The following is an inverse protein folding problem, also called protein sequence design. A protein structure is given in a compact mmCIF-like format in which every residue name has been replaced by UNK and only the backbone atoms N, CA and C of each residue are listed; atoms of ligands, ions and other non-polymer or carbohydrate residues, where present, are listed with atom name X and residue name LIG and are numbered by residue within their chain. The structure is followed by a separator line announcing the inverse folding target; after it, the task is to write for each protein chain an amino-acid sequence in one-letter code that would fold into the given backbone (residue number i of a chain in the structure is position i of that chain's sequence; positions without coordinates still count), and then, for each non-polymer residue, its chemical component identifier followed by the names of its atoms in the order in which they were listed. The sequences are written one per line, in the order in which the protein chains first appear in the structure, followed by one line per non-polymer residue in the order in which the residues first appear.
data_IF_050648771327
#
_entry.id   IF_050648771327
#
_cell.length_a   1.000
_cell.length_b   1.000
_cell.length_c   1.000
_cell.angle_alpha   90.00
_cell.angle_beta   90.00
_cell.angle_gamma   90.00
#
_symmetry.space_group_name_H-M   'P 1'
#
loop_
_entity.id
_entity.type
_entity.pdbx_description
1 polymer ?
#
# COMPACT_ATOMS: atom_id res chain seq x y z
N UNK A 1 23.29 6.70 -43.67
CA UNK A 1 21.71 7.46 -42.43
C UNK A 1 21.21 6.04 -42.25
N UNK A 2 21.44 4.97 -42.37
CA UNK A 2 20.42 3.63 -41.84
C UNK A 2 21.02 3.17 -40.51
N UNK A 3 22.42 3.65 -40.18
CA UNK A 3 22.87 3.16 -38.82
C UNK A 3 22.08 4.17 -37.81
N UNK A 4 22.00 5.63 -38.37
CA UNK A 4 21.62 6.64 -37.55
C UNK A 4 20.04 6.77 -36.82
N UNK A 5 19.12 6.17 -38.14
CA UNK A 5 17.91 5.48 -37.70
C UNK A 5 17.56 4.26 -36.79
N UNK A 6 18.73 3.43 -36.76
CA UNK A 6 18.42 2.12 -35.84
C UNK A 6 18.82 2.33 -34.30
N UNK A 7 19.48 3.51 -34.14
CA UNK A 7 20.38 3.45 -32.77
C UNK A 7 18.91 4.62 -32.25
N UNK A 8 18.47 5.41 -32.89
CA UNK A 8 17.12 6.13 -32.08
C UNK A 8 15.69 5.54 -32.35
N UNK A 9 15.73 4.23 -33.07
CA UNK A 9 15.12 3.42 -33.05
C UNK A 9 15.05 2.30 -31.40
N UNK A 10 16.18 2.15 -31.18
CA UNK A 10 16.85 1.28 -30.18
C UNK A 10 16.37 1.97 -28.92
N UNK A 11 16.51 3.73 -28.40
CA UNK A 11 16.65 4.41 -27.59
C UNK A 11 15.39 4.11 -27.26
N UNK A 12 14.31 4.77 -28.00
CA UNK A 12 12.63 4.77 -28.11
C UNK A 12 12.30 3.32 -26.99
N UNK A 13 12.23 2.23 -27.37
CA UNK A 13 11.99 1.39 -26.72
C UNK A 13 12.05 0.54 -25.31
N UNK A 14 13.21 1.81 -25.14
CA UNK A 14 13.91 1.29 -23.18
C UNK A 14 12.97 2.04 -22.45
N UNK A 15 12.46 3.15 -22.81
CA UNK A 15 11.51 4.25 -22.25
C UNK A 15 10.36 3.72 -21.37
N UNK A 16 9.64 1.93 -22.02
CA UNK A 16 8.73 1.46 -21.33
C UNK A 16 8.89 0.82 -19.78
N UNK A 17 9.32 1.41 -18.77
CA UNK A 17 8.92 0.97 -17.58
C UNK A 17 7.87 0.90 -17.05
N UNK A 18 6.92 0.48 -16.79
CA UNK A 18 5.73 0.36 -16.23
C UNK A 18 5.79 0.21 -14.75
N UNK A 19 5.74 1.74 -14.50
CA UNK A 19 6.00 1.91 -12.70
C UNK A 19 4.85 0.77 -12.34
N UNK A 20 4.86 -0.36 -11.46
CA UNK A 20 4.06 -1.22 -10.92
C UNK A 20 3.35 -0.21 -9.77
N UNK A 21 2.66 0.08 -9.28
CA UNK A 21 1.97 0.64 -8.13
C UNK A 21 2.78 0.14 -6.66
N UNK A 22 4.07 0.98 -6.16
CA UNK A 22 4.99 0.17 -5.30
C UNK A 22 4.66 0.15 -3.54
N UNK A 23 3.14 0.53 -3.72
CA UNK A 23 2.55 0.28 -2.67
C UNK A 23 1.58 -0.81 -3.15
N UNK A 24 1.18 -2.47 -2.72
CA UNK A 24 0.24 -3.08 -2.87
C UNK A 24 -0.62 -3.28 -1.73
N UNK A 25 -2.08 -3.34 -1.65
CA UNK A 25 -2.88 -3.50 -0.61
C UNK A 25 -3.76 -4.75 -0.98
N UNK A 26 -3.84 -5.28 -0.50
CA UNK A 26 -4.98 -6.77 -0.98
C UNK A 26 -5.50 -7.61 0.52
N UNK A 27 -5.93 -8.22 0.22
CA UNK A 27 -6.98 -9.20 1.56
C UNK A 27 -7.47 -8.03 2.93
N UNK A 28 -8.34 -6.71 2.12
CA UNK A 28 -8.88 -5.99 3.16
C UNK A 28 -9.88 -6.34 3.25
N UNK A 29 -10.75 -6.42 4.73
CA UNK A 29 -12.14 -6.88 5.29
C UNK A 29 -12.18 -6.38 6.16
N UNK A 30 -13.54 -5.47 6.64
CA UNK A 30 -13.79 -5.44 8.42
C UNK A 30 -14.57 -6.43 8.87
N UNK A 31 -14.40 -6.77 10.12
CA UNK A 31 -14.80 -7.18 11.13
C UNK A 31 -16.64 -7.10 10.89
N UNK A 32 -17.50 -7.88 10.89
CA UNK A 32 -18.94 -7.68 11.08
C UNK A 32 -19.05 -7.67 12.37
N UNK A 33 -20.35 -7.20 12.54
CA UNK A 33 -20.30 -7.09 14.08
C UNK A 33 -21.52 -6.88 13.97
N UNK A 34 -22.46 -6.82 15.57
CA UNK A 34 -23.77 -6.98 15.35
C UNK A 34 -24.11 -5.05 15.00
N UNK A 35 -25.13 -4.64 14.85
CA UNK A 35 -25.50 -3.24 15.17
C UNK A 35 -25.22 -2.38 15.80
N UNK A 36 -25.72 -2.82 17.02
CA UNK A 36 -25.64 -2.24 18.59
C UNK A 36 -24.25 -1.65 18.56
N UNK A 37 -23.11 -2.66 18.27
CA UNK A 37 -21.85 -1.52 18.38
C UNK A 37 -21.45 -0.64 17.64
N UNK A 38 -20.82 0.17 17.38
CA UNK A 38 -20.69 1.40 17.07
C UNK A 38 -19.10 1.21 16.60
N UNK A 39 -17.83 0.51 16.77
CA UNK A 39 -17.05 0.33 16.70
C UNK A 39 -16.75 -0.80 15.40
N UNK A 40 -16.20 -0.87 14.94
CA UNK A 40 -15.29 -2.12 13.71
C UNK A 40 -14.00 -2.27 14.13
N UNK A 41 -13.14 -2.87 13.46
CA UNK A 41 -11.83 -3.39 13.09
C UNK A 41 -11.62 -3.53 11.45
N UNK A 42 -11.01 -2.83 11.01
CA UNK A 42 -10.61 -3.50 9.55
C UNK A 42 -9.56 -4.15 9.74
N UNK A 43 -8.99 -4.68 8.34
CA UNK A 43 -7.82 -4.94 8.31
C UNK A 43 -7.47 -4.98 6.88
N UNK A 44 -6.23 -5.04 6.79
CA UNK A 44 -5.57 -5.26 5.44
C UNK A 44 -3.94 -5.49 5.22
N UNK A 45 -3.99 -6.13 4.04
CA UNK A 45 -1.99 -6.34 3.68
C UNK A 45 -1.65 -5.09 3.32
N UNK A 46 -0.91 -4.15 3.92
CA UNK A 46 -0.11 -2.99 3.02
C UNK A 46 1.30 -3.23 2.70
N UNK A 47 1.79 -3.73 1.36
CA UNK A 47 3.38 -4.20 1.47
C UNK A 47 4.18 -2.82 0.52
N UNK A 48 5.14 -2.14 0.97
CA UNK A 48 5.83 -1.84 -0.03
C UNK A 48 6.84 -1.96 -0.14
N UNK A 49 6.42 -2.07 -1.75
CA UNK A 49 8.04 -2.53 -2.64
C UNK A 49 8.61 -1.87 -3.30
N UNK A 50 8.78 -0.17 -2.64
CA UNK A 50 10.01 0.58 -2.82
C UNK A 50 10.79 0.18 -2.13
N UNK A 51 12.26 0.49 -2.80
CA UNK A 51 13.02 0.60 -1.64
C UNK A 51 13.25 1.90 -0.56
N UNK A 52 12.27 2.78 -0.92
CA UNK A 52 12.12 4.20 0.10
C UNK A 52 11.02 3.62 1.17
N UNK A 53 11.17 4.70 2.45
CA UNK A 53 10.15 4.77 3.20
C UNK A 53 9.03 4.96 2.99
N UNK A 54 7.70 4.25 3.56
CA UNK A 54 6.91 5.15 3.38
C UNK A 54 5.64 4.70 4.66
N UNK A 55 5.26 6.38 5.02
CA UNK A 55 4.64 6.55 6.38
C UNK A 55 3.14 6.57 5.97
N UNK A 56 2.10 5.71 6.49
CA UNK A 56 0.81 5.67 6.79
C UNK A 56 0.62 6.97 7.49
N UNK A 57 -0.13 7.92 6.82
CA UNK A 57 -0.73 9.12 7.93
C UNK A 57 -2.01 9.18 8.34
N UNK A 58 -2.83 8.56 7.24
CA UNK A 58 -4.34 8.49 7.41
C UNK A 58 -5.00 7.49 6.87
N UNK A 59 -6.12 7.51 7.56
CA UNK A 59 -7.31 6.49 6.79
C UNK A 59 -8.61 7.02 6.83
N UNK A 60 -9.29 7.29 5.60
CA UNK A 60 -10.60 7.51 5.47
C UNK A 60 -11.82 6.60 4.84
N UNK A 61 -12.89 6.95 5.32
CA UNK A 61 -14.31 6.50 4.94
C UNK A 61 -15.66 7.23 4.66
N UNK A 62 -16.33 7.23 3.89
CA UNK A 62 -17.51 7.70 3.31
C UNK A 62 -18.62 6.92 4.67
N UNK A 63 -18.07 6.11 5.58
CA UNK A 63 -19.22 5.23 6.65
C UNK A 63 -18.65 5.70 7.86
N UNK A 64 -17.42 5.65 7.67
CA UNK A 64 -16.70 5.99 9.65
C UNK A 64 -16.22 7.00 9.65
N UNK A 65 -17.05 7.65 10.53
CA UNK A 65 -16.77 9.42 11.30
C UNK A 65 -15.15 9.43 11.07
N UNK A 66 -14.84 8.76 11.61
CA UNK A 66 -13.71 8.38 12.54
C UNK A 66 -13.08 7.03 12.63
N UNK A 67 -11.28 7.15 12.23
CA UNK A 67 -10.29 5.68 11.90
C UNK A 67 -9.35 5.98 12.60
N UNK A 68 -8.82 4.91 13.64
CA UNK A 68 -8.33 5.37 14.97
C UNK A 68 -6.90 4.12 14.09
N UNK A 69 -5.24 4.38 13.86
CA UNK A 69 -4.61 3.17 13.34
C UNK A 69 -3.96 2.76 15.05
N UNK A 70 -3.98 1.31 15.03
CA UNK A 70 -3.46 0.69 16.02
C UNK A 70 -2.21 0.09 15.88
N UNK A 71 -1.11 0.09 16.15
CA UNK A 71 0.41 -0.01 15.82
C UNK A 71 0.51 -1.50 16.83
N UNK A 72 0.70 -2.83 16.32
CA UNK A 72 1.13 -3.99 17.06
C UNK A 72 2.80 -3.71 16.45
N UNK A 73 3.87 -4.21 17.14
CA UNK A 73 4.81 -4.77 16.64
C UNK A 73 5.31 -5.54 17.54
N UNK A 74 5.66 -6.76 17.00
CA UNK A 74 6.40 -7.97 17.13
C UNK A 74 8.06 -7.94 17.35
N UNK A 75 8.79 -7.72 18.00
CA UNK A 75 10.41 -7.74 17.76
C UNK A 75 10.97 -8.34 19.21
N UNK A 76 11.95 -9.69 18.23
CA UNK A 76 12.26 -10.59 19.04
C UNK A 76 11.35 -11.32 20.73
N UNK A 77 10.63 -11.46 19.74
CA UNK A 77 9.18 -12.48 20.52
C UNK A 77 8.29 -11.94 21.47
N UNK A 78 8.79 -10.36 21.80
CA UNK A 78 7.87 -9.50 22.43
C UNK A 78 6.93 -8.67 21.55
N UNK A 79 5.42 -8.35 21.68
CA UNK A 79 4.48 -7.80 21.31
C UNK A 79 4.17 -6.46 22.20
N UNK A 80 4.52 -5.25 21.15
CA UNK A 80 4.29 -4.09 21.69
C UNK A 80 3.31 -3.53 21.06
N UNK A 81 2.49 -2.91 22.07
CA UNK A 81 1.04 -1.99 21.18
C UNK A 81 1.49 -0.29 21.51
N UNK A 82 1.35 0.61 20.23
CA UNK A 82 1.56 1.77 20.37
C UNK A 82 0.49 2.34 19.70
#
# INVERSE_FOLDING_TARGET
MVKQGILVLLVYFVSLSSTAANLEISDAWVRYLPSVIPVRSGYMVIRNKSPQAVSIIKFESEVFTQIDIHETVEKDGMITMR
#
